data_IF_143976910022
#
_entry.id   IF_143976910022
#
_cell.length_a   1.000
_cell.length_b   1.000
_cell.length_c   1.000
_cell.angle_alpha   90.00
_cell.angle_beta   90.00
_cell.angle_gamma   90.00
#
_symmetry.space_group_name_H-M   'P 1'
#
loop_
_entity.id
_entity.type
_entity.pdbx_description
1 polymer ?
#
# COMPACT_ATOMS: atom_id res chain seq x y z
N UNK A 1 52.79 27.86 28.08
CA UNK A 1 51.24 28.25 27.01
C UNK A 1 51.43 27.65 26.20
N UNK A 2 50.05 26.68 26.34
CA UNK A 2 49.70 25.62 25.64
C UNK A 2 48.82 26.39 24.61
N UNK A 3 48.88 26.16 23.08
CA UNK A 3 47.80 26.70 22.62
C UNK A 3 46.76 25.43 21.87
N UNK A 4 45.52 25.96 22.44
CA UNK A 4 44.82 24.77 22.16
C UNK A 4 44.37 24.74 20.99
N UNK A 5 44.86 23.74 19.95
CA UNK A 5 44.30 24.18 18.70
C UNK A 5 42.73 23.95 18.26
N UNK A 6 41.99 24.18 17.51
CA UNK A 6 40.38 24.15 17.58
C UNK A 6 40.40 22.82 16.51
N UNK A 7 39.94 21.88 17.01
CA UNK A 7 39.77 20.51 16.18
C UNK A 7 37.76 21.02 15.49
N UNK A 8 38.62 20.56 14.43
CA UNK A 8 37.09 20.97 13.45
C UNK A 8 36.19 19.93 14.15
N UNK A 9 34.69 20.74 13.51
CA UNK A 9 33.72 20.01 14.20
C UNK A 9 33.24 19.15 13.22
N UNK A 10 32.80 17.87 13.56
CA UNK A 10 32.43 16.44 13.08
C UNK A 10 31.29 17.19 11.59
N UNK A 11 30.89 18.67 11.49
CA UNK A 11 29.92 18.25 10.37
C UNK A 11 30.41 19.22 9.54
N UNK A 12 31.63 19.78 9.48
CA UNK A 12 32.54 19.71 8.04
C UNK A 12 32.81 18.57 7.63
N UNK A 13 32.89 17.92 8.15
CA UNK A 13 33.79 16.50 7.29
C UNK A 13 32.47 15.74 6.38
N UNK A 14 31.29 16.07 7.50
CA UNK A 14 29.76 15.56 6.52
C UNK A 14 29.90 16.07 5.02
N UNK A 15 29.78 17.38 5.38
CA UNK A 15 30.03 18.16 4.19
C UNK A 15 30.33 17.80 3.01
N UNK A 16 32.09 17.30 3.64
CA UNK A 16 33.12 17.21 2.48
C UNK A 16 32.68 16.14 1.74
N UNK A 17 32.13 14.88 2.44
CA UNK A 17 32.18 13.69 1.80
C UNK A 17 30.83 13.43 1.16
N UNK A 18 29.82 14.77 0.91
CA UNK A 18 28.87 14.62 -0.28
C UNK A 18 29.00 15.35 -1.46
N UNK A 19 30.72 15.72 -1.97
CA UNK A 19 30.94 16.15 -2.79
C UNK A 19 31.37 14.96 -3.79
N UNK A 20 30.16 14.25 -4.44
CA UNK A 20 30.42 12.97 -5.37
C UNK A 20 30.91 13.58 -7.02
N UNK A 21 32.02 13.08 -6.86
CA UNK A 21 32.32 13.83 -8.08
C UNK A 21 31.51 12.96 -9.45
N UNK A 22 30.32 14.01 -10.14
CA UNK A 22 29.47 13.79 -11.06
C UNK A 22 30.49 12.78 -12.10
N UNK A 23 29.96 11.35 -12.22
CA UNK A 23 30.17 11.21 -13.40
C UNK A 23 29.69 11.32 -14.17
N UNK A 24 29.96 11.02 -15.72
CA UNK A 24 29.66 11.67 -16.69
C UNK A 24 27.99 11.32 -16.69
N UNK A 25 27.63 12.77 -16.80
CA UNK A 25 26.46 13.15 -16.75
C UNK A 25 25.74 12.65 -18.31
N UNK A 26 25.10 11.86 -17.94
CA UNK A 26 23.46 11.15 -19.09
C UNK A 26 22.79 12.51 -19.19
N UNK A 27 22.66 12.09 -20.75
CA UNK A 27 21.90 13.43 -21.45
C UNK A 27 20.44 13.59 -21.05
N UNK A 28 19.81 12.59 -19.73
CA UNK A 28 18.49 12.34 -19.15
C UNK A 28 18.35 13.11 -18.60
N UNK A 29 17.32 13.91 -18.91
CA UNK A 29 16.48 15.12 -17.83
C UNK A 29 15.08 14.28 -17.52
N UNK A 30 15.08 14.21 -16.12
CA UNK A 30 13.59 14.40 -15.64
C UNK A 30 13.02 15.28 -15.53
N UNK A 31 11.55 15.65 -15.72
CA UNK A 31 10.36 16.93 -15.87
C UNK A 31 9.54 15.85 -14.83
N UNK A 32 8.76 16.80 -13.86
CA UNK A 32 7.83 16.34 -12.74
C UNK A 32 6.85 16.66 -13.89
N UNK A 33 5.66 16.10 -13.86
CA UNK A 33 4.51 16.17 -14.61
C UNK A 33 3.52 16.37 -13.72
N UNK A 34 2.35 17.04 -13.70
CA UNK A 34 1.49 16.62 -12.92
C UNK A 34 0.21 15.28 -13.80
N UNK A 35 0.01 14.84 -12.74
CA UNK A 35 -1.11 13.47 -13.47
C UNK A 35 -2.12 13.38 -12.30
N UNK A 36 -3.29 13.94 -13.58
CA UNK A 36 -4.81 13.77 -12.45
C UNK A 36 -4.41 11.83 -12.10
N UNK A 37 -4.63 11.47 -11.37
CA UNK A 37 -5.28 10.06 -10.85
C UNK A 37 -6.88 9.81 -11.56
N UNK A 38 -7.04 8.73 -12.23
CA UNK A 38 -8.34 8.41 -12.29
C UNK A 38 -8.86 8.08 -10.86
N UNK A 39 -10.08 8.96 -10.21
CA UNK A 39 -10.99 8.30 -8.87
C UNK A 39 -11.35 7.09 -9.35
N UNK A 40 -11.19 5.88 -8.68
CA UNK A 40 -12.20 4.74 -9.22
C UNK A 40 -13.10 4.95 -7.58
N UNK A 41 -14.24 5.49 -7.75
CA UNK A 41 -15.21 5.34 -6.69
C UNK A 41 -15.84 4.35 -6.55
N UNK A 42 -15.70 3.02 -7.34
CA UNK A 42 -16.29 2.14 -7.41
C UNK A 42 -16.13 1.52 -6.37
N UNK A 43 -17.81 1.14 -5.62
CA UNK A 43 -17.84 0.53 -4.63
C UNK A 43 -18.03 -1.22 -5.03
N UNK A 44 -18.00 -2.61 -4.25
CA UNK A 44 -18.57 -3.72 -4.18
C UNK A 44 -19.92 -3.29 -4.28
N UNK A 45 -20.14 -4.23 -5.05
CA UNK A 45 -22.00 -4.07 -5.64
C UNK A 45 -22.69 -4.73 -4.59
N UNK A 46 -23.65 -4.89 -4.13
CA UNK A 46 -24.55 -5.26 -3.24
C UNK A 46 -25.07 -4.45 -1.89
N UNK A 47 -25.13 -2.82 -2.01
CA UNK A 47 -25.63 -2.28 -1.12
C UNK A 47 -25.36 -2.52 0.18
N UNK A 48 -26.44 -2.25 1.12
CA UNK A 48 -25.81 -3.01 2.55
C UNK A 48 -25.54 -4.42 2.65
N UNK A 49 -25.04 -5.36 1.86
CA UNK A 49 -24.58 -6.49 1.53
C UNK A 49 -22.95 -6.62 1.55
N UNK A 50 -22.74 -5.09 1.25
CA UNK A 50 -21.45 -5.30 0.62
C UNK A 50 -20.78 -4.10 1.68
N UNK A 51 -21.59 -3.81 2.51
CA UNK A 51 -21.14 -2.51 3.90
C UNK A 51 -19.78 -3.22 4.44
N UNK A 52 -19.61 -3.98 5.13
CA UNK A 52 -18.80 -4.78 5.57
C UNK A 52 -17.35 -4.79 4.80
N UNK A 53 -17.26 -5.04 3.61
CA UNK A 53 -16.30 -5.48 2.79
C UNK A 53 -16.00 -3.47 2.21
N UNK A 54 -17.26 -2.67 1.81
CA UNK A 54 -16.62 -1.62 1.63
C UNK A 54 -16.14 -0.70 3.03
N UNK A 55 -16.37 -0.72 3.62
CA UNK A 55 -15.92 -0.49 4.23
C UNK A 55 -14.10 -0.72 5.27
N UNK A 56 -14.11 -2.28 4.83
CA UNK A 56 -12.77 -2.68 5.73
C UNK A 56 -11.48 -2.77 4.17
N UNK A 57 -11.82 -2.64 3.53
CA UNK A 57 -11.10 -3.27 2.24
C UNK A 57 -10.89 -2.04 0.94
N UNK A 58 -11.82 -0.80 1.16
CA UNK A 58 -11.06 0.09 0.37
C UNK A 58 -10.55 0.97 0.90
N UNK A 59 -10.18 0.73 1.85
CA UNK A 59 -9.23 2.42 2.41
C UNK A 59 -7.63 1.95 2.07
N UNK A 60 -7.45 0.87 1.22
CA UNK A 60 -6.16 0.32 0.58
C UNK A 60 -5.89 -0.10 -0.40
N UNK A 61 -7.36 -0.22 -1.44
CA UNK A 61 -6.75 -0.94 -2.63
C UNK A 61 -8.47 -1.20 -3.04
N UNK A 62 -8.65 -0.77 -4.61
CA UNK A 62 -9.97 -0.74 -5.16
C UNK A 62 -10.52 -1.98 -4.68
N UNK A 63 -12.23 -1.90 -5.33
CA UNK A 63 -13.21 -3.30 -5.56
C UNK A 63 -12.30 -3.90 -6.56
N UNK A 64 -12.05 -3.43 -7.49
CA UNK A 64 -11.59 -4.39 -8.78
C UNK A 64 -10.54 -5.30 -8.78
N UNK A 65 -9.56 -5.32 -7.95
CA UNK A 65 -8.58 -5.69 -7.48
C UNK A 65 -9.07 -7.11 -6.85
N UNK A 66 -10.02 -7.02 -6.32
CA UNK A 66 -10.60 -8.32 -5.44
C UNK A 66 -11.85 -8.88 -6.79
N UNK A 67 -12.31 -7.77 -7.53
CA UNK A 67 -13.83 -8.31 -8.39
C UNK A 67 -12.96 -9.34 -9.88
N UNK A 68 -12.15 -8.64 -10.13
CA UNK A 68 -10.89 -9.36 -11.10
C UNK A 68 -10.44 -10.71 -10.34
N UNK A 69 -10.30 -11.37 -9.56
CA UNK A 69 -9.60 -12.40 -9.03
C UNK A 69 -10.59 -13.50 -9.48
N UNK A 70 -9.70 -15.14 -9.43
CA UNK A 70 -10.15 -16.31 -9.98
C UNK A 70 -11.76 -16.62 -8.83
N UNK A 71 -12.50 -17.34 -9.07
CA UNK A 71 -13.18 -18.01 -8.04
C UNK A 71 -12.95 -18.66 -7.14
N UNK A 72 -12.64 -18.51 -6.32
CA UNK A 72 -12.29 -19.28 -4.67
C UNK A 72 -13.27 -19.56 -3.96
N UNK A 73 -12.92 -20.34 -2.98
CA UNK A 73 -13.65 -21.83 -2.06
C UNK A 73 -13.47 -21.00 -0.79
N UNK A 74 -14.51 -20.72 -0.24
CA UNK A 74 -14.55 -20.09 1.25
C UNK A 74 -13.62 -20.38 1.97
N UNK A 75 -12.65 -21.28 2.11
CA UNK A 75 -11.59 -21.54 2.94
C UNK A 75 -10.33 -20.75 2.11
N UNK A 76 -10.49 -20.65 0.87
CA UNK A 76 -9.55 -20.01 -0.02
C UNK A 76 -9.55 -18.53 0.33
N UNK A 77 -11.08 -17.65 0.10
CA UNK A 77 -10.87 -16.67 0.73
C UNK A 77 -11.24 -16.11 2.20
N UNK A 78 -11.37 -16.86 2.98
CA UNK A 78 -10.98 -16.80 4.36
C UNK A 78 -9.79 -16.48 4.87
N UNK A 79 -8.68 -17.76 3.92
CA UNK A 79 -6.92 -17.44 4.09
C UNK A 79 -7.32 -15.72 3.68
N UNK A 80 -7.38 -15.21 2.52
CA UNK A 80 -7.21 -14.07 1.74
C UNK A 80 -7.40 -13.14 2.54
N UNK A 81 -8.47 -13.05 3.35
CA UNK A 81 -8.96 -12.01 4.27
C UNK A 81 -7.97 -12.20 5.74
N UNK A 82 -7.48 -13.25 5.94
CA UNK A 82 -6.52 -13.47 7.15
C UNK A 82 -5.42 -13.36 6.87
N UNK A 83 -5.20 -12.70 5.56
CA UNK A 83 -3.63 -13.05 5.13
C UNK A 83 -3.73 -11.58 5.21
N UNK A 84 -5.13 -10.51 4.66
CA UNK A 84 -4.57 -9.60 4.92
C UNK A 84 -4.89 -8.62 6.43
N UNK A 85 -5.19 -9.18 7.11
CA UNK A 85 -5.25 -9.01 8.57
C UNK A 85 -4.15 -9.23 9.46
N UNK A 86 -3.41 -10.22 8.93
CA UNK A 86 -2.26 -10.82 9.89
C UNK A 86 -0.86 -10.42 9.23
N UNK A 87 -0.88 -10.47 7.75
CA UNK A 87 0.24 -10.25 6.86
C UNK A 87 0.24 -8.65 6.87
N UNK A 88 -0.43 -7.96 5.90
CA UNK A 88 -0.89 -6.93 5.48
C UNK A 88 -0.95 -5.79 6.73
N UNK A 89 -1.73 -6.02 7.66
CA UNK A 89 -1.94 -5.48 9.30
C UNK A 89 -3.09 -4.42 8.68
N UNK A 90 -3.90 -5.05 7.47
CA UNK A 90 -5.16 -4.15 7.30
C UNK A 90 -6.02 -4.11 8.87
N UNK A 91 -6.86 -2.82 8.97
CA UNK A 91 -7.58 -2.56 9.88
C UNK A 91 -9.05 -3.44 10.10
N UNK A 92 -9.00 -4.47 10.06
CA UNK A 92 -10.33 -5.12 9.27
C UNK A 92 -10.95 -5.68 10.39
N UNK A 93 -12.03 -5.66 10.81
CA UNK A 93 -12.61 -5.74 12.09
C UNK A 93 -12.70 -7.18 12.42
N UNK A 94 -12.49 -7.67 13.37
CA UNK A 94 -12.72 -9.33 13.43
C UNK A 94 -14.93 -9.73 13.55
N UNK A 95 -14.96 -8.78 14.10
CA UNK A 95 -16.04 -9.46 13.57
C UNK A 95 -17.02 -9.17 12.65
N UNK A 96 -16.24 -8.29 11.63
CA UNK A 96 -16.34 -8.47 10.13
C UNK A 96 -16.12 -9.51 9.00
N UNK A 97 -15.13 -10.16 9.42
CA UNK A 97 -14.10 -11.21 8.73
C UNK A 97 -15.31 -12.29 8.23
N UNK A 98 -16.64 -12.73 9.15
CA UNK A 98 -17.51 -13.42 8.44
C UNK A 98 -18.35 -13.22 7.33
N UNK A 99 -18.60 -12.22 7.32
CA UNK A 99 -19.35 -11.07 6.42
C UNK A 99 -18.76 -10.81 5.31
N UNK A 100 -17.83 -10.07 5.30
CA UNK A 100 -17.04 -10.32 4.13
C UNK A 100 -16.59 -11.60 3.48
N UNK A 101 -16.18 -12.37 3.82
CA UNK A 101 -16.07 -14.02 3.40
C UNK A 101 -17.13 -14.59 2.94
N UNK A 102 -18.47 -14.22 3.52
CA UNK A 102 -19.35 -14.67 3.35
C UNK A 102 -20.29 -13.87 1.70
N UNK A 103 -19.36 -12.47 1.62
CA UNK A 103 -19.87 -11.42 0.80
C UNK A 103 -18.97 -12.08 -0.64
N UNK A 104 -18.31 -12.71 -0.21
CA UNK A 104 -16.54 -12.36 -1.59
C UNK A 104 -17.31 -14.06 -1.94
N UNK A 105 -17.53 -15.02 -1.13
CA UNK A 105 -18.19 -16.46 -1.55
C UNK A 105 -19.44 -15.92 -2.84
N UNK A 106 -20.42 -15.08 -1.93
CA UNK A 106 -21.70 -14.90 -2.74
C UNK A 106 -21.69 -14.57 -4.48
N UNK A 107 -20.51 -13.28 -4.40
CA UNK A 107 -19.81 -13.02 -5.79
C UNK A 107 -19.06 -13.62 -6.58
N UNK A 108 -17.65 -14.09 -5.88
CA UNK A 108 -16.83 -15.15 -6.81
C UNK A 108 -16.22 -16.52 -5.82
N UNK A 109 -17.36 -16.69 -5.36
CA UNK A 109 -17.24 -18.43 -4.83
C UNK A 109 -17.05 -19.36 -6.23
N UNK A 110 -17.10 -20.60 -5.73
CA UNK A 110 -17.23 -21.61 -7.08
C UNK A 110 -18.34 -21.58 -7.95
N UNK A 111 -18.29 -21.90 -9.26
CA UNK A 111 -19.55 -22.18 -10.01
C UNK A 111 -19.97 -23.26 -10.07
#
# INVERSE_FOLDING_TARGET
MAVLTPRPNAFAAIAAANAQTAGPQSNFSLQSVNVELPESGSLFPGDAKADAINNNCLACHSAEMNLTQPHLSRSQWQAEVDKMRNVYKAPVQASDVAAITDYLVSIKGPK
#
